data_IF_717032625713
#
_entry.id   IF_717032625713
#
_cell.length_a   1.000
_cell.length_b   1.000
_cell.length_c   1.000
_cell.angle_alpha   90.00
_cell.angle_beta   90.00
_cell.angle_gamma   90.00
#
_symmetry.space_group_name_H-M   'P 1'
#
loop_
_entity.id
_entity.type
_entity.pdbx_description
1 polymer ?
#
# COMPACT_ATOMS: atom_id res chain seq x y z
N UNK A 1 -7.14 5.32 -7.12
CA UNK A 1 -8.38 4.79 -6.15
C UNK A 1 -8.51 5.90 -5.17
N UNK A 2 -9.51 7.08 -4.66
CA UNK A 2 -9.60 7.48 -3.46
C UNK A 2 -10.74 7.59 -2.28
N UNK A 3 -10.61 6.90 -1.32
CA UNK A 3 -11.16 6.72 -0.64
C UNK A 3 -11.58 7.60 0.94
N UNK A 4 -12.85 7.75 0.93
CA UNK A 4 -12.85 8.81 2.24
C UNK A 4 -13.59 7.43 3.16
N UNK A 5 -12.93 7.81 4.59
CA UNK A 5 -13.53 6.92 5.56
C UNK A 5 -14.95 7.35 6.04
N UNK A 6 -15.71 6.89 6.82
CA UNK A 6 -16.69 6.13 7.94
C UNK A 6 -17.67 7.30 8.43
N UNK A 7 -19.13 6.71 7.79
CA UNK A 7 -20.49 7.49 8.55
C UNK A 7 -20.17 6.83 10.00
N UNK A 8 -20.48 8.17 10.51
CA UNK A 8 -21.16 7.46 12.01
C UNK A 8 -22.29 7.03 12.12
N UNK A 9 -22.11 5.40 12.53
CA UNK A 9 -23.52 4.84 12.92
C UNK A 9 -22.94 4.07 13.78
N UNK A 10 -23.57 4.84 14.99
CA UNK A 10 -24.18 4.05 16.29
C UNK A 10 -24.92 2.97 15.99
N UNK A 11 -24.32 1.84 15.71
CA UNK A 11 -24.92 0.33 16.32
C UNK A 11 -23.97 -0.50 15.98
N UNK A 12 -22.89 -1.28 16.71
CA UNK A 12 -23.10 -2.81 17.11
C UNK A 12 -21.99 -3.02 18.30
N UNK A 13 -22.49 -3.19 19.38
CA UNK A 13 -21.80 -3.52 20.33
C UNK A 13 -21.02 -5.19 20.22
N UNK A 14 -19.72 -5.00 19.80
CA UNK A 14 -18.89 -6.05 19.98
C UNK A 14 -17.13 -5.39 20.63
N UNK A 15 -16.90 -6.15 21.48
CA UNK A 15 -16.01 -6.22 22.50
C UNK A 15 -15.52 -4.58 23.04
N UNK A 16 -15.77 -4.11 23.77
CA UNK A 16 -14.94 -3.56 25.18
C UNK A 16 -13.71 -4.41 25.50
N UNK A 17 -12.82 -4.17 25.14
CA UNK A 17 -11.68 -5.37 25.69
C UNK A 17 -10.42 -4.83 25.44
N UNK A 18 -9.65 -4.40 25.72
CA UNK A 18 -8.28 -3.76 25.45
C UNK A 18 -7.65 -5.32 26.33
N UNK A 19 -7.73 -6.00 25.37
CA UNK A 19 -6.65 -7.47 25.22
C UNK A 19 -5.89 -7.03 25.09
N UNK A 20 -4.31 -6.96 25.41
CA UNK A 20 -2.90 -7.01 25.04
C UNK A 20 -2.90 -8.01 23.68
N UNK A 21 -3.69 -7.84 22.16
CA UNK A 21 -3.09 -9.47 21.65
C UNK A 21 -1.87 -9.54 21.61
N UNK A 22 -1.33 -10.36 22.83
CA UNK A 22 -0.08 -11.02 23.04
C UNK A 22 0.38 -11.59 21.34
N UNK A 23 1.52 -11.33 21.01
CA UNK A 23 2.11 -11.27 19.90
C UNK A 23 2.61 -12.52 19.23
N UNK A 24 1.70 -13.89 19.75
CA UNK A 24 1.94 -15.11 18.82
C UNK A 24 1.28 -14.88 17.25
N UNK A 25 2.21 -14.83 16.33
CA UNK A 25 1.63 -14.52 15.08
C UNK A 25 0.51 -15.66 15.31
N UNK A 26 -0.47 -16.07 15.04
CA UNK A 26 -1.70 -17.28 15.41
C UNK A 26 -1.18 -17.55 13.66
N UNK A 27 -1.20 -19.16 14.50
CA UNK A 27 -1.13 -20.03 13.44
C UNK A 27 -1.56 -20.69 12.15
N UNK A 28 -2.75 -19.69 11.83
CA UNK A 28 -3.58 -19.08 10.64
C UNK A 28 -2.87 -17.76 9.90
N UNK A 29 -2.17 -17.27 10.49
CA UNK A 29 -1.72 -15.44 9.72
C UNK A 29 -0.86 -15.87 9.07
N UNK A 30 -1.27 -15.62 7.62
CA UNK A 30 -0.19 -15.57 6.73
C UNK A 30 1.39 -14.57 7.01
N UNK A 31 2.13 -15.28 6.50
CA UNK A 31 3.58 -14.78 6.39
C UNK A 31 3.83 -13.61 5.33
N UNK A 32 3.61 -12.44 5.45
CA UNK A 32 3.68 -11.37 4.87
C UNK A 32 4.79 -11.22 4.15
N UNK A 33 6.09 -11.29 4.90
CA UNK A 33 7.25 -11.18 4.25
C UNK A 33 7.83 -12.46 2.99
N UNK A 34 6.92 -13.53 2.84
CA UNK A 34 7.24 -14.66 2.49
C UNK A 34 6.15 -14.75 0.95
N UNK A 35 5.45 -13.56 0.90
CA UNK A 35 4.43 -12.96 -0.18
C UNK A 35 5.33 -11.78 -0.57
N UNK A 36 6.11 -11.02 -0.42
CA UNK A 36 6.82 -9.78 -1.12
C UNK A 36 7.59 -9.69 -2.30
N UNK A 37 7.36 -11.18 -2.81
CA UNK A 37 8.34 -11.11 -4.47
C UNK A 37 9.96 -11.05 -3.52
N UNK A 38 10.69 -11.92 -3.81
CA UNK A 38 12.14 -12.09 -3.75
C UNK A 38 13.04 -10.83 -4.10
N UNK A 39 12.51 -10.26 -5.24
CA UNK A 39 13.46 -9.01 -5.90
C UNK A 39 13.31 -8.16 -5.14
N UNK A 40 12.02 -7.96 -4.01
CA UNK A 40 12.07 -6.84 -2.83
C UNK A 40 13.20 -7.51 -1.81
N UNK A 41 13.44 -8.38 -1.49
CA UNK A 41 14.51 -8.51 -0.35
C UNK A 41 15.98 -9.23 -0.75
N UNK A 42 16.26 -9.12 -2.18
CA UNK A 42 17.45 -8.64 -2.55
C UNK A 42 18.14 -7.45 -2.11
N UNK A 43 19.02 -7.04 -1.93
CA UNK A 43 19.94 -5.51 -1.92
C UNK A 43 20.43 -5.14 -3.38
N UNK A 44 20.90 -6.27 -4.32
CA UNK A 44 21.21 -5.67 -5.28
C UNK A 44 20.37 -5.79 -6.28
N UNK A 45 18.80 -6.07 -6.54
CA UNK A 45 17.70 -5.33 -6.71
C UNK A 45 16.93 -4.68 -6.29
N UNK A 46 17.54 -3.88 -5.13
CA UNK A 46 16.87 -2.87 -4.61
C UNK A 46 17.54 -1.72 -4.65
N UNK A 47 18.68 -1.67 -5.23
CA UNK A 47 19.69 -0.63 -5.96
C UNK A 47 19.03 -0.15 -7.00
N UNK A 48 18.28 -1.12 -8.26
CA UNK A 48 17.79 -0.63 -9.68
C UNK A 48 16.43 -0.73 -9.01
N UNK A 49 15.97 -0.81 -8.24
CA UNK A 49 14.27 -0.74 -7.97
C UNK A 49 13.31 0.55 -8.71
N UNK A 50 13.86 1.62 -8.05
CA UNK A 50 13.71 2.85 -8.78
C UNK A 50 13.65 2.86 -9.97
N UNK A 51 14.23 2.54 -10.77
CA UNK A 51 15.03 3.07 -12.41
C UNK A 51 14.08 1.97 -12.90
N UNK A 52 13.86 0.63 -12.33
CA UNK A 52 12.61 -0.19 -13.45
C UNK A 52 11.23 -0.16 -12.81
N UNK A 53 11.04 0.71 -12.04
CA UNK A 53 10.05 1.01 -11.82
C UNK A 53 9.12 2.71 -12.20
N UNK A 54 10.35 3.18 -12.98
CA UNK A 54 9.89 4.69 -13.69
C UNK A 54 10.07 5.50 -12.53
N UNK A 55 10.32 5.28 -11.39
CA UNK A 55 10.41 6.78 -10.07
C UNK A 55 9.18 7.42 -10.49
N UNK A 56 8.50 6.58 -10.19
CA UNK A 56 6.59 7.74 -10.08
C UNK A 56 6.77 8.85 -9.41
N UNK A 57 5.97 10.08 -10.15
CA UNK A 57 6.13 11.08 -9.18
C UNK A 57 4.77 11.60 -8.49
N UNK A 58 5.36 11.72 -7.08
CA UNK A 58 4.37 11.35 -5.84
C UNK A 58 3.20 13.04 -6.14
N UNK A 59 3.74 13.43 -6.87
CA UNK A 59 3.17 15.23 -6.62
C UNK A 59 1.62 15.09 -6.87
N UNK A 60 1.31 14.52 -7.77
CA UNK A 60 -0.18 14.37 -7.95
C UNK A 60 -0.67 13.70 -6.79
N UNK A 61 -0.54 12.45 -6.27
CA UNK A 61 -0.69 12.06 -4.72
C UNK A 61 -0.82 12.85 -3.73
N UNK A 62 0.56 13.51 -3.09
CA UNK A 62 0.24 14.46 -2.12
C UNK A 62 -0.73 15.86 -2.62
N UNK A 63 -0.86 16.72 -3.93
CA UNK A 63 -1.85 17.45 -4.13
C UNK A 63 -3.12 16.79 -3.86
N UNK A 64 -3.54 15.57 -3.68
CA UNK A 64 -4.79 14.98 -3.27
C UNK A 64 -5.14 14.97 -2.43
N UNK A 65 -3.93 14.83 -1.64
CA UNK A 65 -4.44 14.87 -0.35
C UNK A 65 -4.04 16.27 0.56
N UNK A 66 -3.61 17.33 0.35
CA UNK A 66 -3.20 18.22 0.27
C UNK A 66 -4.92 19.38 -0.25
N UNK A 67 -5.28 19.49 -0.99
CA UNK A 67 -6.84 19.95 -1.51
C UNK A 67 -7.87 19.03 -0.20
N UNK A 68 -7.64 17.83 0.76
CA UNK A 68 -8.30 17.21 1.12
C UNK A 68 -8.07 18.01 2.99
N UNK A 69 -7.40 19.22 2.55
CA UNK A 69 -6.72 20.09 4.02
C UNK A 69 -5.86 19.11 5.02
N UNK A 70 -5.05 18.42 4.74
CA UNK A 70 -3.79 17.81 5.37
C UNK A 70 -2.65 18.32 5.21
N UNK A 71 -2.48 18.95 5.96
CA UNK A 71 -0.65 19.43 6.02
C UNK A 71 0.00 19.20 7.25
N UNK A 72 0.72 20.47 7.51
CA UNK A 72 1.75 20.57 8.80
C UNK A 72 1.49 19.41 9.67
N UNK A 73 -0.17 19.51 9.82
CA UNK A 73 -0.18 19.04 11.53
C UNK A 73 -0.86 17.45 11.47
N UNK A 74 -0.80 17.11 10.13
CA UNK A 74 -1.44 15.37 9.49
C UNK A 74 -0.27 14.47 9.54
N UNK A 75 -0.97 13.35 9.84
CA UNK A 75 -0.26 12.20 10.07
C UNK A 75 -0.15 11.04 8.87
N UNK A 76 0.95 11.08 8.29
CA UNK A 76 0.34 10.23 7.17
C UNK A 76 0.97 8.61 7.44
N UNK A 77 -0.06 7.71 6.92
CA UNK A 77 0.77 6.40 6.75
C UNK A 77 0.94 6.00 5.23
N UNK A 78 2.35 5.38 4.71
CA UNK A 78 2.67 5.14 4.11
C UNK A 78 2.86 3.43 4.03
N UNK A 79 1.91 2.81 3.66
CA UNK A 79 2.25 0.97 3.56
C UNK A 79 2.61 0.26 2.33
N UNK A 80 3.66 -0.55 2.23
CA UNK A 80 5.05 -1.05 1.32
C UNK A 80 5.69 0.46 0.48
N UNK A 81 6.05 0.78 1.74
CA UNK A 81 6.78 2.36 1.44
C UNK A 81 7.82 2.17 0.43
N UNK A 82 8.51 0.88 0.14
CA UNK A 82 9.50 0.61 -0.34
C UNK A 82 11.19 1.54 -0.55
N UNK A 83 11.25 1.66 -1.30
CA UNK A 83 12.51 2.55 -1.05
C UNK A 83 12.43 4.45 -0.62
N UNK A 84 10.89 4.52 -0.42
CA UNK A 84 10.82 5.52 0.05
C UNK A 84 9.88 7.00 -0.69
N UNK A 85 9.80 6.79 -2.22
CA UNK A 85 9.65 7.67 -3.04
C UNK A 85 8.11 8.40 -2.94
N UNK A 86 7.20 8.10 -2.01
CA UNK A 86 6.22 8.65 -1.64
C UNK A 86 6.52 9.33 0.02
N UNK A 87 7.24 9.00 0.73
CA UNK A 87 7.48 9.08 1.61
C UNK A 87 8.16 10.17 2.26
N UNK A 88 9.41 10.29 1.60
CA UNK A 88 10.53 11.22 1.74
C UNK A 88 9.77 12.69 0.87
N UNK A 89 8.91 12.96 0.20
CA UNK A 89 8.26 13.91 -0.39
C UNK A 89 7.18 13.97 0.23
N UNK A 90 6.07 13.43 0.89
CA UNK A 90 5.72 13.53 2.06
C UNK A 90 6.08 14.21 3.36
N UNK A 91 7.22 13.53 3.68
CA UNK A 91 7.98 14.07 5.05
C UNK A 91 7.80 15.71 5.38
N UNK A 92 8.57 16.13 3.91
CA UNK A 92 8.68 17.67 3.38
C UNK A 92 7.10 18.54 3.33
N UNK A 93 5.92 17.98 3.72
CA UNK A 93 4.81 18.58 3.33
C UNK A 93 4.02 18.07 4.56
N UNK A 94 3.73 17.17 5.35
CA UNK A 94 2.95 16.64 6.31
C UNK A 94 3.67 16.75 7.35
N UNK A 95 3.13 17.08 8.24
CA UNK A 95 3.58 16.73 10.07
C UNK A 95 4.56 15.46 10.52
N UNK A 96 3.70 14.27 10.01
CA UNK A 96 4.35 13.24 10.58
C UNK A 96 4.04 12.06 9.46
N UNK A 97 5.22 11.28 9.14
CA UNK A 97 4.83 10.43 8.33
C UNK A 97 5.50 8.87 8.68
N UNK A 98 4.72 7.66 8.83
CA UNK A 98 5.02 6.35 8.79
C UNK A 98 5.20 5.60 7.87
N UNK A 99 6.19 5.26 7.44
CA UNK A 99 6.69 4.24 6.44
C UNK A 99 6.87 2.68 6.54
N UNK A 100 5.98 2.07 6.31
CA UNK A 100 6.15 0.59 6.91
C UNK A 100 6.67 -0.21 5.21
N UNK A 101 7.18 -0.82 5.68
CA UNK A 101 7.75 -2.15 4.98
C UNK A 101 7.63 -3.24 5.18
N UNK A 102 7.76 -4.68 4.73
CA UNK A 102 7.59 -5.87 5.04
C UNK A 102 9.33 -5.75 4.92
N UNK A 103 10.29 -5.23 3.91
CA UNK A 103 11.25 -5.48 3.42
C UNK A 103 12.22 -4.51 4.25
N UNK A 104 13.59 -5.28 4.85
CA UNK A 104 14.31 -5.12 5.42
C UNK A 104 15.19 -3.97 4.62
N UNK A 105 15.47 -4.41 3.76
CA UNK A 105 16.66 -4.21 2.30
C UNK A 105 15.64 -2.52 2.13
N UNK A 106 14.52 -2.56 1.68
CA UNK A 106 13.93 -1.32 1.27
C UNK A 106 13.83 -0.53 2.69
N UNK A 107 13.56 -0.91 3.26
CA UNK A 107 13.94 0.19 4.98
C UNK A 107 14.82 0.82 5.11
N UNK A 108 16.39 -0.17 4.96
CA UNK A 108 17.79 0.61 5.06
C UNK A 108 17.90 1.85 4.08
N UNK A 109 17.75 1.34 2.48
CA UNK A 109 17.93 2.71 1.79
C UNK A 109 16.58 3.70 1.77
N UNK A 110 15.59 3.42 2.41
CA UNK A 110 14.74 4.60 2.72
C UNK A 110 15.39 5.48 4.42
N UNK A 111 15.81 4.68 4.75
CA UNK A 111 16.82 5.29 6.09
C UNK A 111 17.50 5.94 5.80
N UNK A 112 18.22 5.74 5.12
CA UNK A 112 19.67 6.29 4.78
C UNK A 112 19.32 7.65 3.75
N UNK A 113 18.07 7.56 2.67
CA UNK A 113 17.99 8.73 2.03
C UNK A 113 17.31 9.38 2.75
N UNK A 114 16.32 9.28 4.09
CA UNK A 114 15.32 9.74 4.75
C UNK A 114 16.65 10.95 6.15
N UNK A 115 17.53 10.57 6.03
CA UNK A 115 19.28 10.92 7.21
C UNK A 115 20.18 11.69 5.97
N UNK A 116 20.08 11.62 4.86
CA UNK A 116 20.94 12.44 4.08
C UNK A 116 20.08 13.59 3.56
N UNK A 117 18.59 13.78 3.89
CA UNK A 117 17.73 14.67 3.50
C UNK A 117 17.47 15.66 4.86
N UNK A 118 17.94 15.13 6.11
CA UNK A 118 17.65 15.70 7.51
C UNK A 118 16.20 15.64 7.53
N UNK A 119 15.43 14.52 7.45
CA UNK A 119 13.71 14.16 7.61
C UNK A 119 13.77 13.94 8.82
N UNK A 120 13.56 14.75 9.95
CA UNK A 120 13.11 13.80 11.51
C UNK A 120 11.63 13.60 11.79
N UNK A 121 11.13 14.10 11.05
CA UNK A 121 9.49 13.66 10.90
C UNK A 121 8.89 12.01 10.20
N UNK A 122 10.08 11.44 9.77
CA UNK A 122 9.64 10.33 8.96
C UNK A 122 10.06 9.62 9.80
N UNK A 123 9.16 8.49 10.20
CA UNK A 123 9.39 6.91 11.00
C UNK A 123 9.58 5.70 10.08
N UNK A 124 10.58 4.96 10.17
CA UNK A 124 10.22 3.53 9.37
C UNK A 124 9.94 2.30 9.67
N UNK A 125 9.52 1.42 9.94
CA UNK A 125 8.85 0.20 10.60
C UNK A 125 8.78 -0.62 9.91
N UNK A 126 9.57 -1.63 10.32
CA UNK A 126 9.18 -3.17 9.41
C UNK A 126 8.03 -3.63 9.93
N UNK A 127 6.75 -4.09 9.40
CA UNK A 127 5.36 -4.08 9.05
C UNK A 127 5.26 -4.83 7.44
N UNK A 128 4.15 -5.40 7.47
CA UNK A 128 3.05 -5.56 6.44
C UNK A 128 2.06 -4.75 6.43
N UNK A 129 0.99 -4.77 6.25
CA UNK A 129 -0.51 -4.29 6.27
C UNK A 129 -1.62 -5.16 7.74
N UNK A 130 -0.69 -6.57 7.68
CA UNK A 130 -1.44 -7.29 8.61
C UNK A 130 -0.79 -7.47 10.08
N UNK A 131 0.52 -6.66 10.15
CA UNK A 131 1.52 -7.13 11.14
C UNK A 131 1.73 -5.31 11.55
N UNK A 132 1.35 -4.57 11.16
CA UNK A 132 1.42 -3.25 11.35
C UNK A 132 0.34 -2.83 12.87
N UNK A 133 1.20 -2.29 13.36
CA UNK A 133 0.33 -1.90 14.74
C UNK A 133 1.05 -0.50 14.44
N UNK A 134 -0.53 0.77 14.41
CA UNK A 134 -0.21 1.83 14.62
C UNK A 134 -0.11 2.45 16.33
N UNK A 135 0.39 3.14 16.61
CA UNK A 135 0.66 3.97 17.60
C UNK A 135 0.72 5.51 17.35
N UNK A 136 -0.06 5.97 18.84
CA UNK A 136 -0.35 7.36 18.92
C UNK A 136 -1.52 7.75 18.44
N UNK A 137 -2.05 9.05 17.35
CA UNK A 137 -2.87 9.45 17.63
C UNK A 137 -3.49 8.93 16.27
N UNK A 138 -4.74 8.70 15.92
CA UNK A 138 -5.27 8.20 14.48
C UNK A 138 -4.78 8.61 13.15
N UNK A 139 -4.10 7.58 12.13
CA UNK A 139 -3.90 8.75 11.20
C UNK A 139 -4.92 9.59 10.36
N UNK A 140 -4.44 10.51 9.58
CA UNK A 140 -4.91 11.42 8.90
C UNK A 140 -5.38 10.93 7.38
N UNK A 141 -4.22 10.00 6.81
CA UNK A 141 -4.15 8.91 5.69
C UNK A 141 -3.28 8.08 5.73
N UNK A 142 -3.81 7.48 4.97
CA UNK A 142 -2.78 6.12 4.53
C UNK A 142 -2.74 6.45 2.81
N UNK A 143 -1.38 6.24 2.91
CA UNK A 143 -1.36 5.72 0.97
C UNK A 143 -0.57 4.41 0.96
N UNK A 144 -1.18 3.81 -0.23
CA UNK A 144 -0.32 3.05 -0.54
C UNK A 144 -0.68 2.66 -2.05
N UNK A 145 1.14 2.63 -2.54
CA UNK A 145 1.20 2.15 -3.91
C UNK A 145 1.50 0.67 -4.50
N UNK A 146 1.23 -0.25 -5.52
CA UNK A 146 1.59 -1.12 -6.37
C UNK A 146 1.97 -2.23 -4.94
N UNK A 147 1.20 -2.68 -4.05
CA UNK A 147 1.79 -3.16 -2.97
C UNK A 147 0.61 -4.45 -2.55
N UNK A 148 -0.59 -3.85 -2.36
CA UNK A 148 -1.79 -4.84 -1.43
C UNK A 148 -2.07 -6.01 -2.48
N UNK A 149 -1.53 -6.03 -4.07
CA UNK A 149 -1.91 -6.83 -5.11
C UNK A 149 -1.27 -8.19 -4.64
N UNK A 150 -0.16 -8.48 -3.42
CA UNK A 150 0.76 -8.93 -2.69
C UNK A 150 -0.51 -10.69 -2.13
N UNK A 151 -0.88 -9.81 -1.96
CA UNK A 151 -2.25 -10.45 -0.58
C UNK A 151 -2.94 -11.22 -1.56
N UNK A 152 -3.43 -12.33 -0.62
CA UNK A 152 -4.41 -12.97 -1.21
C UNK A 152 -5.98 -12.42 -0.54
N UNK A 153 -7.24 -12.31 -1.61
CA UNK A 153 -8.04 -11.35 -1.37
C UNK A 153 -8.67 -11.86 -0.09
N UNK A 154 -8.82 -12.66 0.28
CA UNK A 154 -8.80 -12.54 2.10
C UNK A 154 -8.31 -11.60 3.17
N UNK A 155 -7.24 -11.84 2.51
CA UNK A 155 -5.88 -11.01 3.32
C UNK A 155 -6.31 -9.48 3.15
N UNK A 156 -6.71 -9.28 1.97
CA UNK A 156 -7.02 -7.73 1.54
C UNK A 156 -8.21 -6.90 2.21
N UNK A 157 -8.80 -8.04 2.52
CA UNK A 157 -10.27 -7.36 3.06
C UNK A 157 -9.62 -7.45 4.63
N UNK A 158 -8.84 -7.94 5.03
CA UNK A 158 -8.07 -7.86 6.34
C UNK A 158 -7.72 -6.81 6.84
N UNK A 159 -6.58 -6.60 5.56
CA UNK A 159 -5.89 -5.48 5.93
C UNK A 159 -6.70 -4.26 5.55
N UNK A 160 -7.63 -3.69 4.76
CA UNK A 160 -8.25 -3.01 4.82
C UNK A 160 -9.27 -2.45 5.88
N UNK A 161 -9.71 -3.59 6.74
CA UNK A 161 -10.38 -3.34 8.10
C UNK A 161 -9.41 -3.12 9.16
N UNK A 162 -8.07 -3.05 8.91
CA UNK A 162 -6.85 -2.78 10.13
C UNK A 162 -6.51 -1.58 9.62
N UNK A 163 -6.73 -1.18 8.31
CA UNK A 163 -6.71 0.30 7.92
C UNK A 163 -7.28 1.15 8.42
N UNK A 164 -8.75 0.78 8.25
CA UNK A 164 -9.89 1.53 8.67
C UNK A 164 -9.84 2.09 10.18
N UNK A 165 -9.44 0.39 11.01
CA UNK A 165 -9.49 0.98 12.55
C UNK A 165 -8.52 1.89 12.93
N UNK A 166 -7.06 2.00 12.63
CA UNK A 166 -6.17 3.26 13.02
C UNK A 166 -6.30 4.25 11.94
N UNK A 167 -7.48 4.61 11.26
CA UNK A 167 -7.66 6.07 10.71
C UNK A 167 -8.44 6.69 11.48
N UNK A 168 -8.79 7.76 11.43
CA UNK A 168 -9.18 9.00 11.98
C UNK A 168 -10.52 8.94 11.37
N UNK A 169 -11.83 9.25 11.49
CA UNK A 169 -12.99 9.31 10.92
C UNK A 169 -13.23 10.39 9.86
N UNK A 170 -13.23 10.09 8.74
CA UNK A 170 -12.90 11.61 7.21
C UNK A 170 -11.90 11.00 7.23
N UNK A 171 -11.16 10.30 7.56
CA UNK A 171 -9.71 10.47 7.22
C UNK A 171 -9.42 9.69 5.63
N UNK A 172 -8.51 9.87 5.01
CA UNK A 172 -8.09 9.89 3.36
C UNK A 172 -7.33 8.26 3.12
N UNK A 173 -8.11 7.41 2.76
CA UNK A 173 -6.97 6.23 1.76
C UNK A 173 -6.63 6.48 0.08
N UNK A 174 -5.50 6.97 -0.20
CA UNK A 174 -5.21 6.95 -1.64
C UNK A 174 -4.71 5.63 -1.92
N UNK A 175 -4.98 4.87 -2.42
CA UNK A 175 -4.78 3.49 -2.77
C UNK A 175 -4.62 3.52 -4.19
N UNK A 176 -3.12 2.82 -4.51
CA UNK A 176 -2.91 2.61 -6.12
C UNK A 176 -2.64 1.22 -6.22
N UNK A 177 -3.20 0.51 -7.41
CA UNK A 177 -2.81 -0.87 -7.51
C UNK A 177 -3.27 -1.77 -8.52
N UNK A 178 -2.66 -2.72 -9.11
CA UNK A 178 -3.31 -3.44 -10.28
C UNK A 178 -4.59 -3.92 -9.77
N UNK A 179 -5.36 -3.38 -10.50
CA UNK A 179 -6.92 -3.50 -10.65
C UNK A 179 -8.03 -3.98 -11.99
N UNK A 180 -8.22 -5.47 -11.68
CA UNK A 180 -8.62 -5.90 -13.29
C UNK A 180 -10.09 -5.13 -13.21
N UNK A 181 -10.13 -4.39 -14.43
CA UNK A 181 -11.42 -3.37 -15.33
C UNK A 181 -12.18 -4.38 -16.18
N UNK A 182 -12.16 -5.63 -16.40
CA UNK A 182 -12.66 -6.53 -17.56
C UNK A 182 -13.53 -7.68 -16.88
N UNK A 183 -14.21 -8.06 -18.01
CA UNK A 183 -14.97 -9.46 -17.55
C UNK A 183 -13.93 -10.49 -17.19
N UNK A 184 -14.01 -11.80 -16.90
CA UNK A 184 -13.32 -12.56 -16.65
C UNK A 184 -13.05 -13.41 -18.24
N UNK A 185 -13.83 -13.19 -18.84
CA UNK A 185 -14.19 -14.40 -20.26
C UNK A 185 -13.13 -13.02 -21.54
N UNK A 186 -12.90 -11.78 -20.97
CA UNK A 186 -11.24 -11.01 -21.83
C UNK A 186 -10.53 -11.52 -21.31
N UNK A 187 -9.88 -12.05 -20.26
CA UNK A 187 -8.63 -12.01 -19.85
C UNK A 187 -7.38 -12.85 -20.59
N UNK A 188 -7.91 -13.50 -21.76
CA UNK A 188 -6.91 -13.96 -22.83
C UNK A 188 -6.42 -12.86 -23.66
N UNK A 189 -7.67 -12.16 -24.53
CA UNK A 189 -7.51 -10.86 -24.97
C UNK A 189 -6.72 -9.77 -24.35
N UNK A 190 -7.17 -9.35 -23.26
CA UNK A 190 -6.62 -8.35 -22.15
C UNK A 190 -5.39 -8.68 -22.06
N UNK A 191 -4.76 -9.91 -21.58
CA UNK A 191 -3.27 -10.09 -21.45
C UNK A 191 -2.22 -10.36 -22.41
N UNK A 192 -3.07 -10.72 -23.55
CA UNK A 192 -2.26 -10.42 -24.67
C UNK A 192 -2.61 -9.32 -25.58
N UNK A 193 -3.06 -8.29 -25.34
CA UNK A 193 -2.50 -6.86 -25.55
C UNK A 193 -1.39 -6.73 -24.63
N UNK A 194 -1.34 -6.60 -23.15
CA UNK A 194 -0.52 -6.27 -22.40
C UNK A 194 0.59 -7.04 -22.47
N UNK A 195 0.68 -8.00 -23.14
CA UNK A 195 2.33 -8.61 -23.71
C UNK A 195 2.53 -7.85 -24.74
N UNK A 196 1.81 -6.97 -25.29
CA UNK A 196 2.40 -6.34 -26.49
C UNK A 196 2.92 -5.17 -26.33
N UNK A 197 2.90 -4.53 -24.77
CA UNK A 197 3.68 -3.28 -24.42
C UNK A 197 5.06 -4.12 -23.28
N UNK A 198 5.27 -5.33 -23.73
CA UNK A 198 6.53 -5.56 -22.92
C UNK A 198 7.45 -5.52 -23.26
N UNK A 199 8.50 -4.92 -22.40
CA UNK A 199 10.00 -4.34 -23.00
C UNK A 199 10.66 -5.93 -23.34
N UNK A 200 11.37 -6.05 -24.51
CA UNK A 200 12.48 -6.78 -25.12
C UNK A 200 13.76 -6.46 -24.41
N UNK A 201 14.25 -5.84 -23.45
CA UNK A 201 15.29 -5.49 -22.73
C UNK A 201 14.88 -5.18 -21.11
N UNK A 202 15.20 -6.35 -20.13
CA UNK A 202 14.79 -6.16 -19.03
C UNK A 202 15.11 -5.38 -18.11
N UNK A 203 16.22 -4.07 -18.88
CA UNK A 203 16.95 -3.63 -18.33
C UNK A 203 15.83 -2.40 -18.27
N UNK A 204 14.81 -2.40 -19.17
CA UNK A 204 14.90 -0.96 -19.38
C UNK A 204 13.15 -0.82 -19.47
N UNK A 205 12.53 -2.18 -18.62
CA UNK A 205 11.19 -2.16 -18.24
C UNK A 205 10.58 -3.32 -18.15
N UNK A 206 9.46 -3.94 -17.95
CA UNK A 206 8.91 -4.80 -17.35
C UNK A 206 8.73 -6.25 -18.96
N UNK A 207 9.39 -7.61 -18.68
CA UNK A 207 9.47 -8.06 -19.88
C UNK A 207 7.94 -8.31 -20.12
N UNK A 208 7.96 -9.56 -20.93
CA UNK A 208 6.52 -10.69 -21.43
C UNK A 208 6.42 -11.48 -19.98
N UNK A 209 7.77 -12.50 -19.50
CA UNK A 209 7.90 -13.23 -18.38
C UNK A 209 7.71 -12.25 -17.27
N UNK A 210 8.11 -11.36 -16.94
CA UNK A 210 7.96 -10.34 -15.55
C UNK A 210 6.37 -10.29 -15.53
N UNK A 211 5.72 -9.95 -16.52
CA UNK A 211 3.86 -9.69 -16.94
C UNK A 211 3.62 -11.25 -16.86
N UNK A 212 3.50 -12.29 -17.58
CA UNK A 212 3.27 -13.39 -16.84
C UNK A 212 3.20 -14.03 -15.49
N UNK A 213 4.64 -13.79 -14.85
CA UNK A 213 4.69 -14.28 -13.35
C UNK A 213 3.94 -13.50 -12.73
N UNK A 214 3.58 -12.01 -12.59
CA UNK A 214 2.92 -11.71 -11.86
C UNK A 214 1.68 -11.90 -12.04
N UNK A 215 1.13 -12.42 -13.36
CA UNK A 215 -0.75 -12.90 -13.24
C UNK A 215 -0.70 -14.23 -12.76
N UNK A 216 0.72 -15.11 -12.93
CA UNK A 216 0.48 -16.46 -12.04
C UNK A 216 0.55 -16.49 -10.43
N UNK A 217 1.49 -15.46 -10.04
CA UNK A 217 1.97 -15.73 -8.60
C UNK A 217 0.97 -14.10 -7.53
N UNK A 218 1.00 -13.10 -8.00
CA UNK A 218 0.84 -12.25 -7.51
C UNK A 218 -0.99 -12.25 -7.67
N UNK A 219 -1.76 -11.61 -6.61
CA UNK A 219 -2.94 -11.40 -6.17
C UNK A 219 -3.74 -10.27 -6.61
N UNK A 220 -3.40 -9.92 -8.02
CA UNK A 220 -4.42 -8.99 -8.33
C UNK A 220 -5.73 -9.27 -8.52
N UNK A 221 -6.68 -8.50 -8.20
CA UNK A 221 -8.18 -8.58 -8.49
C UNK A 221 -9.03 -7.97 -9.50
N UNK A 222 -10.21 -8.65 -9.55
CA UNK A 222 -11.15 -7.36 -10.00
C UNK A 222 -11.72 -6.62 -9.68
N UNK A 223 -11.65 -5.41 -10.19
CA UNK A 223 -12.61 -4.35 -9.24
C UNK A 223 -13.68 -4.53 -8.85
N UNK A 224 -14.56 -5.78 -9.31
CA UNK A 224 -16.24 -5.85 -8.95
C UNK A 224 -16.23 -6.86 -7.53
N UNK A 225 -14.68 -7.25 -7.05
CA UNK A 225 -14.53 -7.93 -6.06
C UNK A 225 -14.10 -7.39 -4.59
N UNK A 226 -13.16 -5.90 -5.25
CA UNK A 226 -12.75 -4.96 -4.39
C UNK A 226 -12.97 -4.19 -3.94
N UNK A 227 -14.32 -3.74 -4.86
CA UNK A 227 -14.64 -2.17 -4.20
C UNK A 227 -15.65 -3.06 -3.17
N UNK A 228 -16.79 -4.01 -3.08
CA UNK A 228 -17.25 -4.77 -1.82
C UNK A 228 -16.04 -4.58 -0.53
N UNK A 229 -14.95 -4.91 -0.95
CA UNK A 229 -14.22 -5.37 0.11
C UNK A 229 -13.93 -3.77 1.01
N UNK A 230 -13.75 -2.83 -0.02
CA UNK A 230 -13.50 -1.19 0.61
C UNK A 230 -14.81 -1.12 1.55
N UNK A 231 -15.95 -1.67 0.92
CA UNK A 231 -17.56 -0.91 1.39
C UNK A 231 -17.25 -1.50 2.61
N UNK A 232 -17.25 -3.03 2.81
CA UNK A 232 -17.19 -3.89 4.24
C UNK A 232 -16.15 -3.32 5.01
N UNK A 233 -15.30 -3.00 4.34
CA UNK A 233 -14.27 -2.35 5.81
C UNK A 233 -14.63 -0.52 6.23
N UNK A 234 -15.63 -0.15 5.41
CA UNK A 234 -15.77 0.99 6.21
C UNK A 234 -15.72 2.11 5.14
N UNK A 235 -14.96 1.95 3.99
CA UNK A 235 -14.85 3.17 3.31
C UNK A 235 -15.07 3.61 2.14
N UNK A 236 -15.50 4.99 1.52
CA UNK A 236 -16.45 5.49 0.63
C UNK A 236 -15.52 6.02 -0.54
N UNK A 237 -16.28 5.27 -1.79
CA UNK A 237 -15.28 5.52 -2.75
C UNK A 237 -15.63 7.16 -3.28
N UNK A 238 -14.45 7.68 -2.91
CA UNK A 238 -14.71 9.58 -3.40
C UNK A 238 -14.41 9.43 -4.90
N UNK A 239 -12.96 8.68 -5.88
CA UNK A 239 -12.88 8.72 -6.97
C UNK A 239 -12.75 7.04 -7.37
N UNK A 240 -12.25 6.88 -8.50
CA UNK A 240 -12.06 5.69 -9.34
C UNK A 240 -11.58 6.11 -10.25
N UNK A 241 -10.62 5.91 -10.69
CA UNK A 241 -10.08 6.34 -12.73
C UNK A 241 -8.92 4.92 -12.67
#
# INVERSE_FOLDING_TARGET
MMLSSVADSDTTPYLSGSARINKMAESWTIDELAHAGHEHLDPAFVDSFDDKQGRPDPAEDLGVLADRGLGRESTIVDLGAGTGQFALRAAREFGRVIAVDVSPAMLEVLRDRASELGLDNLDCIQAGFLSYEHAGPPADAVYTRNTLHQLPDFWKALALTRIAAFMRAGGVLRLHDLIYDFQPSEAEAVFTHWFGYAATDPTRGYTREDFAEHIRTEHSTFRWLFEPMLSAAGFEIATAD
#
